data_IF_860830020289
#
_entry.id   IF_860830020289
#
_cell.length_a   1.000
_cell.length_b   1.000
_cell.length_c   1.000
_cell.angle_alpha   90.00
_cell.angle_beta   90.00
_cell.angle_gamma   90.00
#
_symmetry.space_group_name_H-M   'P 1'
#
loop_
_entity.id
_entity.type
_entity.pdbx_description
1 polymer ?
#
# COMPACT_ATOMS: atom_id res chain seq x y z
N UNK A 1 -7.18 -18.72 -6.04
CA UNK A 1 -8.34 -19.41 -5.13
C UNK A 1 -9.16 -18.75 -3.74
N UNK A 2 -8.46 -18.04 -2.87
CA UNK A 2 -8.87 -17.32 -1.97
C UNK A 2 -9.74 -16.11 -2.45
N UNK A 3 -9.57 -15.90 -3.46
CA UNK A 3 -10.34 -14.59 -4.62
C UNK A 3 -11.41 -15.71 -4.97
N UNK A 4 -11.83 -16.95 -4.92
CA UNK A 4 -13.10 -17.30 -5.64
C UNK A 4 -14.21 -16.77 -4.80
N UNK A 5 -15.00 -16.22 -5.60
CA UNK A 5 -16.19 -16.15 -4.76
C UNK A 5 -17.18 -16.91 -4.26
N UNK A 6 -16.70 -18.06 -3.69
CA UNK A 6 -17.16 -19.13 -3.14
C UNK A 6 -16.52 -19.29 -1.57
N UNK A 7 -14.90 -18.74 -1.91
CA UNK A 7 -14.03 -18.89 -0.77
C UNK A 7 -14.60 -17.09 -0.20
N UNK A 8 -14.65 -16.44 -0.73
CA UNK A 8 -15.20 -14.82 -0.08
C UNK A 8 -16.29 -14.70 0.46
N UNK A 9 -16.86 -16.08 -0.24
CA UNK A 9 -18.38 -15.96 0.50
C UNK A 9 -17.61 -16.07 2.57
N UNK A 10 -16.99 -17.05 2.42
CA UNK A 10 -16.59 -17.51 3.75
C UNK A 10 -15.76 -16.87 4.46
N UNK A 11 -15.17 -16.30 3.64
CA UNK A 11 -13.57 -15.95 4.17
C UNK A 11 -13.31 -14.54 3.39
N UNK A 12 -14.29 -13.02 3.53
CA UNK A 12 -14.68 -11.76 2.72
C UNK A 12 -13.16 -11.24 2.55
N UNK A 13 -12.50 -11.32 3.97
CA UNK A 13 -11.73 -10.20 3.72
C UNK A 13 -9.61 -11.38 3.09
N UNK A 14 -9.39 -11.11 1.78
CA UNK A 14 -7.74 -10.94 1.69
C UNK A 14 -7.12 -10.01 1.59
N UNK A 15 -6.17 -10.37 3.21
CA UNK A 15 -5.07 -9.79 3.99
C UNK A 15 -3.41 -9.74 3.11
N UNK A 16 -2.81 -9.47 3.20
CA UNK A 16 -1.49 -9.64 2.36
C UNK A 16 -0.22 -8.87 3.73
N UNK A 17 1.00 -9.51 3.97
CA UNK A 17 1.76 -8.64 4.28
C UNK A 17 3.09 -8.90 3.55
N UNK A 18 3.97 -7.75 4.01
CA UNK A 18 5.11 -7.06 3.27
C UNK A 18 5.92 -6.64 4.31
N UNK A 19 6.97 -6.61 4.21
CA UNK A 19 8.08 -5.92 4.85
C UNK A 19 8.37 -4.40 4.60
N UNK A 20 8.73 -4.39 3.43
CA UNK A 20 9.18 -2.98 2.71
C UNK A 20 7.25 -2.27 2.13
N UNK A 21 7.34 -1.33 2.48
CA UNK A 21 6.01 -0.86 1.47
C UNK A 21 6.10 -0.77 0.08
N UNK A 22 4.56 -0.83 -0.55
CA UNK A 22 4.66 -0.09 -1.67
C UNK A 22 4.27 1.46 -2.09
N UNK A 23 3.91 1.90 -0.65
CA UNK A 23 3.55 3.28 -0.49
C UNK A 23 3.58 3.71 0.56
N UNK A 24 4.35 4.36 0.71
CA UNK A 24 4.36 5.55 2.41
C UNK A 24 4.76 7.13 1.65
N UNK A 25 5.20 7.50 3.23
CA UNK A 25 5.34 9.22 2.90
C UNK A 25 6.31 9.78 3.78
N UNK A 26 7.57 8.43 4.33
CA UNK A 26 8.31 8.95 5.47
C UNK A 26 9.11 9.85 4.29
N UNK A 27 10.09 11.24 4.99
CA UNK A 27 10.58 11.56 4.65
C UNK A 27 12.30 10.85 5.15
N UNK A 28 12.85 10.06 5.02
CA UNK A 28 14.05 9.25 4.82
C UNK A 28 14.10 9.23 3.49
N UNK A 29 16.08 9.23 3.19
CA UNK A 29 16.40 8.89 1.90
C UNK A 29 16.09 7.34 1.02
N UNK A 30 15.40 6.49 1.72
CA UNK A 30 15.14 4.93 1.55
C UNK A 30 14.14 4.87 0.74
N UNK A 31 13.15 3.90 1.42
CA UNK A 31 11.70 3.09 0.42
C UNK A 31 10.97 4.22 0.28
N UNK A 32 10.68 5.21 0.95
CA UNK A 32 9.91 6.28 0.50
C UNK A 32 10.49 7.61 -0.50
N UNK A 33 11.70 7.13 -0.72
CA UNK A 33 12.63 7.98 -1.46
C UNK A 33 12.16 8.23 -3.27
N UNK A 34 11.69 7.32 -3.64
CA UNK A 34 11.89 7.17 -4.90
C UNK A 34 9.86 6.60 -5.52
N UNK A 35 9.79 7.84 -6.47
CA UNK A 35 8.72 7.99 -7.12
C UNK A 35 7.92 6.59 -7.36
N UNK A 36 8.86 5.64 -7.54
CA UNK A 36 8.45 4.39 -8.14
C UNK A 36 9.22 3.09 -6.79
N UNK A 37 8.56 2.44 -6.10
CA UNK A 37 8.68 1.58 -5.10
C UNK A 37 8.87 0.29 -6.14
N UNK A 38 10.11 -0.51 -5.80
CA UNK A 38 10.07 -1.72 -6.32
C UNK A 38 9.37 -2.90 -6.38
N UNK A 39 8.69 -2.57 -5.31
CA UNK A 39 7.60 -3.97 -5.01
C UNK A 39 6.15 -3.59 -5.69
N UNK A 40 6.03 -2.08 -5.85
CA UNK A 40 4.85 -1.72 -6.71
C UNK A 40 4.93 -1.97 -8.04
N UNK A 41 6.29 -1.72 -8.43
CA UNK A 41 6.16 -1.83 -10.30
C UNK A 41 7.04 -2.98 -10.40
N UNK A 42 7.90 -3.49 -10.13
CA UNK A 42 8.79 -4.68 -9.77
C UNK A 42 9.84 -4.14 -10.46
N UNK A 43 10.84 -4.91 -11.33
CA UNK A 43 12.09 -4.30 -12.04
C UNK A 43 11.98 -4.97 -13.60
N UNK A 44 11.90 -4.00 -14.38
CA UNK A 44 11.24 -4.44 -15.88
C UNK A 44 12.41 -5.13 -16.90
N UNK A 45 13.71 -4.31 -16.15
CA UNK A 45 14.97 -4.72 -17.13
C UNK A 45 15.09 -6.17 -16.68
N UNK A 46 14.52 -7.04 -15.47
CA UNK A 46 14.73 -8.28 -15.17
C UNK A 46 13.52 -9.02 -15.74
N UNK A 47 12.53 -9.09 -16.26
CA UNK A 47 11.50 -9.18 -16.10
C UNK A 47 10.61 -9.49 -14.62
N UNK A 48 11.03 -8.81 -13.83
CA UNK A 48 10.24 -9.42 -12.58
C UNK A 48 9.21 -8.09 -12.02
N UNK A 49 7.77 -9.03 -12.30
CA UNK A 49 6.97 -8.11 -11.88
C UNK A 49 6.29 -7.31 -10.73
N UNK A 50 6.42 -6.42 -10.40
CA UNK A 50 5.59 -5.84 -9.12
C UNK A 50 4.07 -6.09 -8.49
N UNK A 51 4.49 -6.36 -7.61
CA UNK A 51 2.92 -6.63 -6.95
C UNK A 51 1.76 -5.91 -6.59
N UNK A 52 1.67 -4.20 -7.30
CA UNK A 52 0.72 -4.07 -7.40
C UNK A 52 -0.40 -4.13 -8.28
N UNK A 53 -0.05 -4.75 -9.93
CA UNK A 53 -0.94 -4.79 -10.45
C UNK A 53 -1.59 -6.37 -10.00
N UNK A 54 -0.80 -7.07 -9.45
CA UNK A 54 -1.48 -8.92 -8.82
C UNK A 54 -2.65 -8.30 -7.82
N UNK A 55 -2.03 -7.59 -6.91
CA UNK A 55 -3.32 -7.46 -5.58
C UNK A 55 -4.46 -6.58 -5.77
N UNK A 56 -4.07 -5.90 -6.85
CA UNK A 56 -5.53 -5.38 -7.77
C UNK A 56 -6.55 -6.35 -7.93
N UNK A 57 -5.55 -7.36 -8.87
CA UNK A 57 -6.51 -8.17 -9.93
C UNK A 57 -7.07 -9.19 -9.34
N UNK A 58 -6.16 -9.85 -8.24
CA UNK A 58 -6.86 -10.79 -7.13
C UNK A 58 -7.66 -10.15 -5.63
N UNK A 59 -8.09 -8.74 -5.91
CA UNK A 59 -9.05 -8.24 -5.15
C UNK A 59 -8.63 -8.03 -3.56
N UNK A 60 -7.11 -7.88 -3.22
CA UNK A 60 -6.55 -7.88 -2.08
C UNK A 60 -7.50 -6.72 -1.40
N UNK A 61 -7.66 -6.93 0.09
CA UNK A 61 -8.39 -5.74 0.41
C UNK A 61 -7.38 -4.83 1.56
N UNK A 62 -6.59 -5.36 2.01
CA UNK A 62 -5.61 -4.65 2.53
C UNK A 62 -4.21 -4.95 2.44
N UNK A 63 -3.30 -4.18 2.43
CA UNK A 63 -2.17 -4.86 2.72
C UNK A 63 -1.28 -4.11 4.06
N UNK A 64 -0.81 -5.08 4.79
CA UNK A 64 0.26 -4.57 5.83
C UNK A 64 1.81 -4.10 5.13
N UNK A 65 2.30 -3.44 6.02
CA UNK A 65 4.04 -3.12 5.55
C UNK A 65 4.11 -3.06 6.86
N UNK A 66 5.68 -3.35 7.16
CA UNK A 66 6.62 -2.58 7.57
C UNK A 66 7.55 -1.93 7.43
N UNK A 67 8.81 -1.99 8.02
CA UNK A 67 10.15 -1.56 7.28
C UNK A 67 10.52 0.24 7.89
N UNK A 68 9.51 0.92 7.80
CA UNK A 68 9.02 2.27 7.77
C UNK A 68 8.61 2.15 9.39
N UNK A 69 9.66 2.80 10.48
CA UNK A 69 8.84 3.14 11.64
C UNK A 69 8.08 4.09 12.33
N UNK A 70 6.95 3.81 11.54
CA UNK A 70 5.76 5.12 11.45
C UNK A 70 4.57 3.89 11.42
N UNK A 71 3.07 4.72 12.20
CA UNK A 71 2.03 4.30 11.54
C UNK A 71 1.75 4.49 10.74
N UNK A 72 1.12 4.61 9.22
CA UNK A 72 0.37 5.28 8.40
C UNK A 72 -0.68 4.34 7.92
N UNK A 73 -1.63 5.19 7.60
CA UNK A 73 -3.14 4.56 7.01
C UNK A 73 -3.07 5.16 5.51
N UNK A 74 -3.36 5.09 4.64
CA UNK A 74 -3.13 5.62 3.18
C UNK A 74 -4.80 5.47 3.02
N UNK A 75 -5.24 6.51 1.94
CA UNK A 75 -6.69 6.09 1.17
C UNK A 75 -6.47 4.61 0.24
N UNK A 76 -7.67 4.36 -0.33
CA UNK A 76 -7.05 2.95 -1.25
C UNK A 76 -6.56 3.61 -2.33
N UNK A 77 -5.35 3.12 -2.55
CA UNK A 77 -4.70 3.54 -4.42
C UNK A 77 -4.64 2.33 -4.95
N UNK A 78 -4.57 2.73 -6.48
CA UNK A 78 -4.08 2.39 -7.37
C UNK A 78 -3.70 3.22 -8.43
N UNK A 79 -2.20 2.59 -9.02
CA UNK A 79 -1.18 3.55 -9.80
C UNK A 79 -1.31 4.81 -9.61
N UNK A 80 -1.07 5.35 -7.89
CA UNK A 80 -0.95 6.22 -7.69
C UNK A 80 -2.15 7.41 -7.52
N UNK A 81 -3.48 6.95 -7.69
CA UNK A 81 -4.42 7.29 -8.03
C UNK A 81 -5.58 6.89 -6.99
N UNK A 82 -6.08 7.80 -5.98
CA UNK A 82 -7.32 7.32 -5.10
C UNK A 82 -8.53 6.57 -5.39
N UNK A 83 -9.36 5.35 -5.09
CA UNK A 83 -10.14 4.78 -5.42
C UNK A 83 -10.97 4.07 -4.32
N UNK A 84 -11.40 5.56 -3.39
CA UNK A 84 -12.16 5.40 -2.43
C UNK A 84 -13.71 4.84 -2.43
N UNK A 85 -14.01 4.50 -1.78
CA UNK A 85 -15.68 3.75 -1.68
C UNK A 85 -16.70 5.31 -2.38
N UNK A 86 -17.06 5.93 -1.16
CA UNK A 86 -17.65 6.89 -0.93
C UNK A 86 -16.50 7.94 -0.23
N UNK A 87 -17.06 9.68 -0.48
CA UNK A 87 -16.24 10.63 0.16
C UNK A 87 -16.37 10.44 1.31
N UNK A 88 -17.78 10.02 2.34
CA UNK A 88 -17.87 9.82 3.70
C UNK A 88 -17.62 8.33 3.83
N UNK A 89 -17.60 7.14 3.50
CA UNK A 89 -17.03 5.79 3.79
C UNK A 89 -16.12 5.72 2.91
N UNK A 90 -14.49 5.91 2.98
CA UNK A 90 -13.89 5.54 1.78
C UNK A 90 -13.14 4.50 1.62
N UNK A 91 -13.44 3.54 2.90
CA UNK A 91 -12.54 2.79 3.06
C UNK A 91 -13.77 1.05 2.72
N UNK A 92 -15.10 1.67 2.85
CA UNK A 92 -16.20 0.80 2.32
C UNK A 92 -16.44 0.45 0.34
N UNK A 93 -16.45 -0.95 0.52
CA UNK A 93 -15.88 -1.51 -0.86
C UNK A 93 -15.33 -0.71 -1.55
N UNK A 94 -13.42 -0.17 -1.56
CA UNK A 94 -13.20 0.69 -2.10
C UNK A 94 -12.64 -0.08 -3.21
N UNK A 95 -12.00 0.34 -4.60
CA UNK A 95 -11.65 0.21 -5.87
C UNK A 95 -10.05 0.01 -6.45
N UNK A 96 -9.98 -0.55 -4.38
CA UNK A 96 -8.14 -0.52 -4.50
C UNK A 96 -8.38 -1.13 -2.93
N UNK A 97 -6.62 -1.52 -3.12
CA UNK A 97 -5.94 -1.97 -1.86
C UNK A 97 -6.02 -0.95 -0.61
N UNK A 98 -6.06 -1.14 0.33
CA UNK A 98 -6.50 -0.97 1.70
C UNK A 98 -4.20 -0.55 1.70
N UNK A 99 -3.51 0.36 2.14
CA UNK A 99 -2.48 0.34 2.05
C UNK A 99 -2.15 0.98 3.73
N UNK A 100 -1.40 -0.17 4.72
CA UNK A 100 -1.34 0.51 6.19
C UNK A 100 0.60 -0.26 6.49
N UNK A 101 1.07 0.94 7.21
CA UNK A 101 2.86 0.77 7.38
C UNK A 101 2.34 0.93 8.77
N UNK A 102 3.29 -0.09 9.54
CA UNK A 102 3.02 -0.42 11.39
C UNK A 102 4.21 -0.94 11.73
N UNK A 103 5.31 -0.20 11.15
CA UNK A 103 6.97 -0.73 11.33
C UNK A 103 7.48 -0.48 12.80
N UNK A 104 6.24 0.45 13.72
CA UNK A 104 7.08 1.12 15.07
C UNK A 104 7.02 0.24 16.38
N UNK A 105 6.79 -0.85 16.05
CA UNK A 105 7.20 -1.72 17.47
C UNK A 105 7.87 -1.66 18.03
N UNK A 106 8.84 -1.24 17.78
CA UNK A 106 10.04 -0.24 18.75
C UNK A 106 9.66 0.64 19.95
N UNK A 107 9.13 1.40 19.54
CA UNK A 107 8.83 2.52 20.08
C UNK A 107 9.84 3.44 20.05
N UNK A 108 10.65 3.93 18.98
CA UNK A 108 11.74 4.37 18.52
C UNK A 108 11.18 5.66 16.82
N UNK A 109 11.12 6.28 17.42
CA UNK A 109 10.47 7.64 16.68
C UNK A 109 11.73 8.33 16.15
N UNK A 110 12.17 7.65 14.71
CA UNK A 110 13.53 7.56 13.68
C UNK A 110 12.85 8.36 12.28
N UNK A 111 11.82 8.10 12.30
CA UNK A 111 11.10 8.37 10.91
C UNK A 111 10.38 9.60 10.97
N UNK A 112 10.81 10.28 10.04
CA UNK A 112 10.19 11.51 10.13
C UNK A 112 8.84 11.48 9.31
N UNK A 113 7.95 11.90 8.92
CA UNK A 113 6.71 12.13 8.23
C UNK A 113 6.28 12.94 7.80
N UNK A 114 5.51 13.04 6.80
CA UNK A 114 4.88 14.35 6.38
C UNK A 114 3.17 14.05 5.65
N UNK A 115 1.82 14.74 5.96
CA UNK A 115 0.88 14.20 5.88
C UNK A 115 0.53 14.54 3.92
N UNK A 116 0.67 13.30 3.68
CA UNK A 116 0.16 13.60 2.30
C UNK A 116 -1.24 14.32 1.96
N UNK A 117 -1.31 15.08 1.04
CA UNK A 117 -2.06 16.40 0.79
C UNK A 117 -2.06 15.81 -0.41
N UNK A 118 -3.10 15.37 -1.57
CA UNK A 118 -3.65 15.42 -2.63
C UNK A 118 -2.63 14.50 -3.65
N UNK A 119 -1.30 14.59 -3.17
CA UNK A 119 -0.64 13.13 -4.13
C UNK A 119 -0.27 11.87 -3.55
N UNK A 120 -0.68 10.77 -3.88
CA UNK A 120 -0.06 9.55 -2.96
C UNK A 120 0.65 9.05 -4.17
N UNK A 121 1.95 9.59 -3.67
CA UNK A 121 3.39 9.16 -3.93
C UNK A 121 4.75 9.79 -3.82
N UNK A 122 5.90 9.25 -3.29
CA UNK A 122 6.81 10.08 -2.78
C UNK A 122 7.48 11.07 -3.60
N UNK A 123 8.10 12.06 -2.83
CA UNK A 123 8.39 13.16 -3.43
C UNK A 123 9.32 13.67 -4.37
N UNK A 124 9.51 13.08 -5.44
CA UNK A 124 10.26 13.07 -6.77
C UNK A 124 9.81 12.72 -7.92
N UNK A 125 9.34 12.93 -8.86
CA UNK A 125 9.31 12.69 -10.35
C UNK A 125 10.82 13.13 -11.09
#
# INVERSE_FOLDING_TARGET
EANKPENRAKRPWIVTFGHRPMYCSNSDNDDCASYESLVRVGVPLYGIKGFEDLFHEQGVDVALWAHEHTYERMWPVYKLQVRNGTSENPYKNPGAVTHIVTGSADGLVIDRFTMIKDFHGPYKK
#
